data_IF_143852343532
#
_entry.id   IF_143852343532
#
_cell.length_a   1.000
_cell.length_b   1.000
_cell.length_c   1.000
_cell.angle_alpha   90.00
_cell.angle_beta   90.00
_cell.angle_gamma   90.00
#
_symmetry.space_group_name_H-M   'P 1'
#
loop_
_entity.id
_entity.type
_entity.pdbx_description
1 polymer ?
#
# COMPACT_ATOMS: atom_id res chain seq x y z
N UNK A 1 10.44 -1.61 43.51
CA UNK A 1 9.81 -0.84 42.63
C UNK A 1 10.40 -1.83 41.20
N UNK A 2 9.73 -2.48 40.95
CA UNK A 2 9.13 -3.71 39.83
C UNK A 2 9.21 -2.73 38.70
N UNK A 3 10.17 -2.60 37.54
CA UNK A 3 10.22 -2.43 36.47
C UNK A 3 9.01 -2.55 35.83
N UNK A 4 8.06 -1.61 35.32
CA UNK A 4 6.92 -1.75 34.34
C UNK A 4 7.76 -2.48 33.33
N UNK A 5 7.98 -3.46 32.53
CA UNK A 5 8.36 -3.92 31.22
C UNK A 5 6.99 -3.23 30.22
N UNK A 6 6.84 -1.83 29.62
CA UNK A 6 5.92 -1.65 28.70
C UNK A 6 6.31 -3.04 27.88
N UNK A 7 5.30 -3.96 27.99
CA UNK A 7 4.96 -4.63 26.91
C UNK A 7 5.02 -4.19 25.89
N UNK A 8 5.93 -4.28 24.94
CA UNK A 8 5.68 -3.92 23.32
C UNK A 8 4.61 -4.21 22.38
N UNK A 9 3.56 -3.89 22.19
CA UNK A 9 2.34 -4.29 21.71
C UNK A 9 3.30 -4.13 20.05
N UNK A 10 4.21 -4.35 19.44
CA UNK A 10 4.84 -4.07 18.28
C UNK A 10 3.78 -5.34 16.85
N UNK A 11 2.80 -5.67 17.67
CA UNK A 11 1.80 -7.14 17.02
C UNK A 11 0.95 -6.72 16.99
N UNK A 12 0.50 -6.61 15.83
CA UNK A 12 -1.50 -6.29 15.49
C UNK A 12 -1.34 -7.62 14.60
N UNK A 13 -2.44 -7.86 14.93
CA UNK A 13 -3.17 -9.26 14.46
C UNK A 13 -4.38 -8.80 13.01
N UNK A 14 -4.07 -9.52 12.33
CA UNK A 14 -4.82 -9.21 10.51
C UNK A 14 -5.89 -9.75 10.55
N UNK A 15 -5.45 -11.02 11.00
CA UNK A 15 -6.84 -12.32 11.43
C UNK A 15 -8.31 -11.21 12.07
N UNK A 16 -8.21 -9.97 12.97
CA UNK A 16 -9.22 -9.13 12.76
C UNK A 16 -9.68 -8.19 11.99
N UNK A 17 -8.86 -8.22 11.09
CA UNK A 17 -9.48 -7.37 9.63
C UNK A 17 -9.78 -8.32 8.52
N UNK A 18 -9.60 -9.46 8.06
CA UNK A 18 -9.71 -10.30 7.00
C UNK A 18 -9.39 -11.58 7.44
N UNK A 19 -10.13 -12.33 6.52
CA UNK A 19 -10.15 -13.68 6.88
C UNK A 19 -8.30 -14.25 5.86
N UNK A 20 -8.05 -15.51 6.75
CA UNK A 20 -6.82 -15.92 5.77
C UNK A 20 -7.16 -16.15 4.42
N UNK A 21 -5.95 -15.28 3.74
CA UNK A 21 -5.95 -15.19 2.51
C UNK A 21 -6.59 -14.37 1.22
N UNK A 22 -7.40 -13.68 1.89
CA UNK A 22 -7.82 -12.57 1.45
C UNK A 22 -6.88 -11.40 1.21
N UNK A 23 -6.35 -10.83 1.88
CA UNK A 23 -4.67 -9.63 2.12
C UNK A 23 -3.93 -10.66 1.08
N UNK A 24 -4.22 -9.73 -0.14
CA UNK A 24 -2.62 -9.82 -1.37
C UNK A 24 -1.54 -8.91 -0.88
N UNK A 25 -1.77 -7.50 -0.48
CA UNK A 25 -1.18 -6.82 0.04
C UNK A 25 -1.49 -5.50 0.79
N UNK A 26 -0.69 -4.99 1.52
CA UNK A 26 -0.87 -4.39 2.74
C UNK A 26 0.26 -3.24 2.61
N UNK A 27 -0.16 -1.56 3.09
CA UNK A 27 0.83 -0.83 3.42
C UNK A 27 0.55 0.20 4.50
N UNK A 28 1.20 0.92 4.81
CA UNK A 28 1.30 1.89 6.61
C UNK A 28 1.63 3.27 5.50
N UNK A 29 1.05 4.25 5.67
CA UNK A 29 1.31 5.50 5.50
C UNK A 29 0.07 6.78 5.64
N UNK A 30 0.26 8.09 5.36
CA UNK A 30 -0.11 8.95 5.97
C UNK A 30 -0.87 9.03 4.79
N UNK A 31 -1.84 8.44 4.25
CA UNK A 31 -2.63 8.82 2.75
C UNK A 31 -3.61 9.92 3.06
N UNK A 32 -4.36 9.92 3.85
CA UNK A 32 -5.73 10.99 4.11
C UNK A 32 -5.20 11.87 4.67
N UNK A 33 -4.46 12.07 5.92
CA UNK A 33 -4.51 13.38 6.89
C UNK A 33 -2.82 12.83 6.90
N UNK A 34 -2.07 14.04 7.09
CA UNK A 34 -0.50 13.74 7.72
C UNK A 34 -0.16 13.48 8.86
N UNK A 35 -1.26 13.70 9.94
CA UNK A 35 -1.17 13.57 11.47
C UNK A 35 -2.00 12.26 11.84
N UNK A 36 -2.24 11.28 11.12
CA UNK A 36 -3.14 10.19 11.18
C UNK A 36 -2.66 9.29 10.47
N UNK A 37 -1.78 7.89 10.32
CA UNK A 37 -1.42 6.82 9.99
C UNK A 37 -2.83 6.36 9.55
N UNK A 38 -2.64 5.43 8.17
CA UNK A 38 -3.39 4.88 7.94
C UNK A 38 -3.13 3.45 7.43
N UNK A 39 -3.84 2.23 7.83
CA UNK A 39 -3.29 0.83 7.28
C UNK A 39 -4.68 0.71 6.11
N UNK A 40 -3.60 0.63 4.56
CA UNK A 40 -4.76 -0.22 3.56
C UNK A 40 -4.30 -1.49 3.64
N UNK A 41 -5.37 -2.51 3.23
CA UNK A 41 -5.28 -3.95 2.72
C UNK A 41 -5.88 -3.71 1.15
N UNK A 42 -5.05 -4.51 0.35
CA UNK A 42 -5.67 -5.04 -0.94
C UNK A 42 -6.55 -6.12 -1.02
N UNK A 43 -7.37 -6.29 -1.10
CA UNK A 43 -8.41 -7.35 -0.89
C UNK A 43 -8.89 -7.84 -2.55
N UNK A 44 -8.34 -8.40 -3.19
CA UNK A 44 -8.75 -8.68 -4.76
C UNK A 44 -9.15 -7.65 -5.24
N UNK A 45 -10.35 -7.10 -5.47
CA UNK A 45 -10.51 -5.76 -6.39
C UNK A 45 -11.03 -4.30 -5.74
N UNK A 46 -10.60 -4.64 -4.14
CA UNK A 46 -11.13 -3.67 -3.53
C UNK A 46 -9.96 -3.37 -1.98
N UNK A 47 -9.99 -2.13 -1.86
CA UNK A 47 -9.18 -1.45 -0.51
C UNK A 47 -10.15 -1.35 0.36
N UNK A 48 -9.49 -2.03 1.79
CA UNK A 48 -9.96 -1.46 3.13
C UNK A 48 -8.80 -1.04 3.60
N UNK A 49 -9.75 0.22 3.97
CA UNK A 49 -8.67 1.82 4.68
C UNK A 49 -9.21 1.52 6.26
N UNK A 50 -8.08 1.68 7.22
CA UNK A 50 -8.12 2.08 8.39
C UNK A 50 -7.62 3.10 8.70
N UNK A 51 -7.44 3.57 9.82
CA UNK A 51 -7.46 5.24 10.53
C UNK A 51 -6.62 4.38 11.73
N UNK A 52 -4.92 4.39 12.02
CA UNK A 52 -4.69 4.19 13.59
C UNK A 52 -5.42 4.70 14.30
N UNK A 53 -5.94 4.61 15.64
CA UNK A 53 -6.21 5.05 16.22
C UNK A 53 -5.12 5.18 17.67
N UNK A 54 -4.06 5.66 18.13
CA UNK A 54 -3.67 5.91 18.99
C UNK A 54 -3.96 6.06 20.53
N UNK A 55 -4.93 6.55 20.74
CA UNK A 55 -6.05 6.28 22.52
C UNK A 55 -6.34 4.63 22.33
N UNK A 56 -7.08 4.44 21.15
CA UNK A 56 -7.75 2.97 21.76
C UNK A 56 -6.72 2.41 21.64
N UNK A 57 -5.70 2.14 20.92
CA UNK A 57 -4.94 1.21 20.49
C UNK A 57 -5.15 0.29 19.44
N UNK A 58 -6.19 0.62 18.51
CA UNK A 58 -6.73 -0.04 17.09
C UNK A 58 -7.07 0.80 16.29
N UNK A 59 -7.70 0.21 15.23
CA UNK A 59 -7.58 0.18 14.22
C UNK A 59 -8.90 0.45 13.64
N UNK A 60 -9.20 1.87 13.46
CA UNK A 60 -10.84 2.47 13.21
C UNK A 60 -11.06 2.12 11.47
N UNK A 61 -12.22 1.02 11.59
CA UNK A 61 -12.33 0.98 9.64
C UNK A 61 -12.55 2.36 9.43
N UNK A 62 -12.73 3.01 7.86
CA UNK A 62 -13.11 4.39 7.19
C UNK A 62 -14.22 3.87 6.21
N UNK A 63 -13.24 2.97 5.30
CA UNK A 63 -14.40 2.47 3.80
C UNK A 63 -13.49 1.05 2.86
N UNK A 64 -14.25 0.89 1.84
CA UNK A 64 -14.03 -0.11 1.03
C UNK A 64 -14.17 0.99 -0.27
N UNK A 65 -12.70 1.07 -1.13
CA UNK A 65 -12.30 1.58 -2.19
C UNK A 65 -12.54 -0.05 -3.23
N UNK A 66 -13.59 0.77 -4.34
CA UNK A 66 -13.29 -0.66 -5.54
C UNK A 66 -11.76 0.01 -6.44
N UNK A 67 -11.21 -0.77 -6.86
CA UNK A 67 -9.93 -0.39 -8.10
C UNK A 67 -10.09 -1.10 -9.08
N UNK A 68 -11.52 -2.21 -9.29
CA UNK A 68 -11.97 -2.53 -10.48
C UNK A 68 -11.11 -3.39 -10.93
N UNK A 69 -9.53 -3.59 -10.81
CA UNK A 69 -8.85 -4.90 -11.14
C UNK A 69 -7.93 -5.36 -10.08
N UNK A 70 -7.82 -6.86 -10.07
CA UNK A 70 -7.18 -7.54 -9.04
C UNK A 70 -5.34 -6.53 -8.52
N UNK A 71 -5.49 -6.20 -7.63
CA UNK A 71 -4.37 -5.79 -7.15
C UNK A 71 -3.35 -6.70 -6.94
N UNK A 72 -1.92 -6.54 -7.48
CA UNK A 72 -0.79 -7.55 -7.02
C UNK A 72 0.25 -6.93 -5.90
N UNK A 73 0.17 -5.86 -5.94
CA UNK A 73 0.82 -4.90 -4.99
C UNK A 73 0.41 -3.28 -4.30
N UNK A 74 0.85 -2.93 -3.62
CA UNK A 74 0.68 -1.75 -2.99
C UNK A 74 1.94 -1.57 -2.83
N UNK A 75 2.22 0.13 -2.71
CA UNK A 75 3.81 0.96 -2.22
C UNK A 75 3.47 2.03 -1.71
N UNK A 76 3.84 2.29 -0.55
CA UNK A 76 3.77 3.40 -0.31
C UNK A 76 4.85 4.59 -0.57
N UNK A 77 4.71 5.97 -1.48
CA UNK A 77 5.44 6.63 -1.47
C UNK A 77 5.84 7.88 -0.86
N UNK A 78 6.72 8.02 0.20
CA UNK A 78 6.32 8.91 1.33
C UNK A 78 6.53 10.36 0.77
N UNK A 79 5.86 11.28 0.82
CA UNK A 79 5.78 12.83 1.00
C UNK A 79 6.18 13.88 2.18
N UNK A 80 7.38 14.90 1.74
CA UNK A 80 7.49 15.23 2.74
C UNK A 80 6.83 16.25 3.44
N UNK A 81 5.84 17.02 2.58
CA UNK A 81 5.05 18.46 2.52
C UNK A 81 3.72 18.18 1.87
N UNK A 82 3.82 16.88 1.62
CA UNK A 82 2.15 16.16 1.13
C UNK A 82 1.41 15.31 2.02
N UNK A 83 0.28 14.58 1.41
CA UNK A 83 -0.04 13.39 1.47
C UNK A 83 1.04 12.36 0.92
N UNK A 84 1.07 11.12 1.54
CA UNK A 84 1.69 9.97 0.56
C UNK A 84 1.03 9.62 -0.34
N UNK A 85 1.52 8.89 -1.21
CA UNK A 85 0.84 8.55 -2.58
C UNK A 85 0.74 7.24 -2.34
N UNK A 86 -0.01 6.23 -2.75
CA UNK A 86 -0.39 4.76 -3.13
C UNK A 86 -0.13 5.01 -4.89
N UNK A 87 1.17 3.74 -4.17
CA UNK A 87 1.13 3.10 -5.97
C UNK A 87 0.46 1.54 -5.79
N UNK A 88 -0.14 1.64 -7.04
CA UNK A 88 -1.39 0.45 -6.72
C UNK A 88 -0.94 -0.49 -8.19
N UNK A 89 -0.12 -1.77 -8.03
CA UNK A 89 0.38 -2.42 -9.42
C UNK A 89 -1.15 -3.59 -9.70
N UNK A 90 -1.57 -3.70 -10.83
CA UNK A 90 -2.55 -5.00 -10.96
C UNK A 90 -1.54 -6.02 -10.91
N UNK A 91 -2.37 -7.27 -11.34
CA UNK A 91 -1.88 -8.39 -11.96
C UNK A 91 -1.49 -8.14 -13.39
N UNK A 92 -2.21 -7.51 -14.19
CA UNK A 92 -2.05 -7.40 -15.40
C UNK A 92 -0.96 -6.40 -15.46
N UNK A 93 -0.08 -5.82 -15.32
CA UNK A 93 1.21 -5.01 -15.20
C UNK A 93 0.99 -3.66 -15.55
N UNK A 94 -0.70 -3.30 -15.09
CA UNK A 94 -0.91 -1.83 -15.04
C UNK A 94 -0.73 -1.32 -13.83
N UNK A 95 -0.38 -0.06 -13.53
CA UNK A 95 0.11 0.89 -11.75
C UNK A 95 -0.55 2.09 -12.21
N UNK A 96 -1.06 2.44 -10.97
CA UNK A 96 -0.94 3.92 -10.75
C UNK A 96 -0.53 4.12 -9.68
N UNK A 97 0.18 5.70 -9.94
CA UNK A 97 0.35 6.55 -8.86
C UNK A 97 -0.95 7.41 -8.16
N UNK A 98 -1.25 7.18 -6.52
CA UNK A 98 -2.58 7.70 -6.35
C UNK A 98 -2.18 8.86 -5.37
N UNK A 99 -2.45 9.96 -4.75
CA UNK A 99 -2.64 10.63 -3.91
C UNK A 99 -4.32 11.10 -3.42
N UNK A 100 -4.21 11.14 -2.75
CA UNK A 100 -6.14 11.98 -1.69
C UNK A 100 -6.38 12.89 -2.27
N UNK A 101 -7.38 13.30 -2.27
CA UNK A 101 -7.38 14.93 -2.98
C UNK A 101 -8.44 15.41 -1.74
N UNK A 102 -9.07 15.00 -0.85
CA UNK A 102 -9.88 15.19 0.48
C UNK A 102 -11.08 14.22 0.00
N UNK A 103 -11.62 13.98 -1.03
CA UNK A 103 -12.52 12.96 -1.90
C UNK A 103 -12.47 11.85 -2.40
N UNK A 104 -11.90 11.50 -2.89
CA UNK A 104 -11.24 10.13 -3.26
C UNK A 104 -9.71 10.23 -3.98
N UNK A 105 -9.16 9.02 -4.39
CA UNK A 105 -7.28 8.88 -4.66
C UNK A 105 -7.70 9.46 -6.30
N UNK A 106 -7.02 10.89 -6.81
CA UNK A 106 -6.70 10.89 -7.49
C UNK A 106 -5.07 10.09 -8.17
N UNK A 107 -5.50 10.05 -9.98
CA UNK A 107 -4.06 9.10 -10.37
C UNK A 107 -3.21 10.53 -11.04
N UNK A 108 -2.16 10.70 -10.22
CA UNK A 108 -0.89 11.47 -10.49
C UNK A 108 -0.54 11.14 -11.38
N UNK A 109 -0.30 9.80 -11.78
CA UNK A 109 0.39 9.16 -13.07
C UNK A 109 -0.17 7.49 -13.28
N UNK A 110 -0.39 7.16 -14.64
CA UNK A 110 -0.04 5.66 -14.67
C UNK A 110 0.73 4.98 -15.59
N UNK A 111 0.71 3.64 -15.91
CA UNK A 111 1.58 2.72 -16.89
C UNK A 111 1.61 1.19 -16.77
N UNK A 112 2.10 0.62 -17.79
CA UNK A 112 2.23 -0.73 -18.00
C UNK A 112 3.77 -1.15 -18.09
N UNK A 113 3.69 -2.05 -17.04
CA UNK A 113 4.88 -2.98 -17.23
C UNK A 113 5.10 -3.45 -18.61
N UNK A 114 4.36 -3.92 -18.72
CA UNK A 114 4.85 -4.66 -19.85
C UNK A 114 5.38 -3.76 -20.94
N UNK A 115 4.59 -2.63 -21.69
CA UNK A 115 4.90 -1.82 -22.33
C UNK A 115 6.46 -0.76 -22.02
N UNK A 116 6.44 -0.76 -21.05
CA UNK A 116 8.21 0.00 -20.61
C UNK A 116 8.96 -0.94 -20.72
N UNK A 117 8.79 -2.62 -20.53
CA UNK A 117 9.79 -3.55 -20.41
C UNK A 117 9.76 -3.60 -22.25
N UNK A 118 9.09 -3.53 -22.78
CA UNK A 118 9.20 -3.59 -24.38
C UNK A 118 10.31 -3.29 -25.22
N UNK A 119 10.96 -2.48 -24.61
CA UNK A 119 12.42 -1.98 -25.64
C UNK A 119 13.58 -2.53 -25.03
N UNK A 120 13.31 -3.27 -23.27
CA UNK A 120 14.38 -3.97 -22.87
C UNK A 120 14.81 -5.34 -23.23
N UNK A 121 13.30 -5.66 -23.78
CA UNK A 121 13.30 -7.43 -24.47
C UNK A 121 13.89 -7.39 -25.82
N UNK A 122 14.22 -6.08 -26.19
CA UNK A 122 14.41 -6.27 -27.82
C UNK A 122 16.04 -6.53 -27.31
N UNK A 123 16.78 -6.07 -26.57
CA UNK A 123 18.16 -6.02 -26.13
C UNK A 123 18.50 -6.40 -24.66
N UNK A 124 18.44 -7.77 -24.54
CA UNK A 124 18.04 -8.08 -22.90
C UNK A 124 19.48 -8.14 -22.45
N UNK A 125 20.51 -8.75 -23.05
CA UNK A 125 21.93 -9.39 -22.60
C UNK A 125 22.56 -7.83 -22.01
N UNK A 126 22.00 -6.76 -22.92
CA UNK A 126 23.00 -5.48 -22.32
C UNK A 126 22.62 -4.96 -21.03
N UNK A 127 21.73 -5.23 -20.35
CA UNK A 127 20.50 -4.44 -19.58
C UNK A 127 20.33 -5.48 -18.32
N UNK A 128 21.26 -7.19 -18.27
CA UNK A 128 20.98 -7.84 -17.07
C UNK A 128 21.82 -7.07 -16.16
N UNK A 129 20.89 -7.18 -14.91
CA UNK A 129 21.65 -6.91 -13.79
C UNK A 129 22.42 -8.22 -13.27
N UNK A 130 23.14 -7.86 -13.15
CA UNK A 130 24.47 -8.61 -12.30
C UNK A 130 24.33 -8.72 -10.77
N UNK A 131 23.88 -10.20 -10.68
CA UNK A 131 23.62 -9.80 -8.81
C UNK A 131 25.08 -10.96 -9.00
N UNK A 132 26.18 -10.50 -9.05
CA UNK A 132 27.09 -10.58 -8.43
C UNK A 132 27.04 -11.48 -6.95
N UNK A 133 27.12 -12.86 -6.47
CA UNK A 133 27.37 -12.97 -5.46
C UNK A 133 28.01 -12.35 -3.90
#
# INVERSE_FOLDING_TARGET
NVGGVRERKDCFYLETLALPGEIQSMVVGRFFNRNVESLILAKSTFLSVFHNNEEEDNFDFVDHICVYKEVFCLCTSVQPHSLDCLFVLSIGGEWLLLQWNGSKFFPLATGSLLKAIQPLMKTPEQRRFRLDP
#
